data_IF_766818522790
#
_entry.id   IF_766818522790
#
_cell.length_a   1.000
_cell.length_b   1.000
_cell.length_c   1.000
_cell.angle_alpha   90.00
_cell.angle_beta   90.00
_cell.angle_gamma   90.00
#
_symmetry.space_group_name_H-M   'P 1'
#
loop_
_entity.id
_entity.type
_entity.pdbx_description
1 polymer ?
#
# COMPACT_ATOMS: atom_id res chain seq x y z
N UNK A 1 46.82 45.87 20.71
CA UNK A 1 46.59 43.95 21.24
C UNK A 1 44.84 43.97 21.38
N UNK A 2 44.11 43.66 20.52
CA UNK A 2 42.84 43.13 20.85
C UNK A 2 42.06 42.03 19.61
N UNK A 3 42.28 41.09 19.83
CA UNK A 3 41.67 39.96 19.25
C UNK A 3 40.25 39.65 19.65
N UNK A 4 39.23 40.24 19.07
CA UNK A 4 37.93 40.09 19.35
C UNK A 4 37.87 38.41 18.38
N UNK A 5 37.65 37.30 19.61
CA UNK A 5 37.34 36.06 19.18
C UNK A 5 36.25 36.18 18.16
N UNK A 6 36.39 35.46 17.02
CA UNK A 6 35.59 34.85 16.10
C UNK A 6 35.61 33.56 16.96
N UNK A 7 34.26 33.37 17.09
CA UNK A 7 33.63 32.22 17.85
C UNK A 7 32.34 31.97 17.55
N UNK A 8 31.80 31.81 15.96
CA UNK A 8 30.64 31.80 15.26
C UNK A 8 31.35 31.27 14.15
N UNK A 9 31.24 30.00 13.55
CA UNK A 9 30.43 28.94 13.13
C UNK A 9 31.00 27.47 13.23
N UNK A 10 30.59 26.89 14.77
CA UNK A 10 30.90 25.62 14.12
C UNK A 10 29.36 24.50 14.72
N UNK A 11 28.22 25.62 14.83
CA UNK A 11 26.77 24.78 15.43
C UNK A 11 26.21 24.64 13.81
N UNK A 12 26.90 24.54 12.57
CA UNK A 12 26.24 24.45 11.59
C UNK A 12 26.44 22.90 10.74
N UNK A 13 27.57 22.65 11.24
CA UNK A 13 28.07 21.10 11.15
C UNK A 13 27.75 19.49 11.23
N UNK A 14 26.64 19.95 12.27
CA UNK A 14 25.76 18.61 13.21
C UNK A 14 23.95 18.78 12.56
N UNK A 15 24.08 19.17 11.38
CA UNK A 15 22.54 18.90 11.22
C UNK A 15 22.70 17.20 10.87
N UNK A 16 21.91 16.48 12.48
CA UNK A 16 22.32 15.25 12.35
C UNK A 16 21.50 14.48 10.87
N UNK A 17 21.89 14.71 10.31
CA UNK A 17 21.40 13.40 9.03
C UNK A 17 20.19 12.49 9.73
N UNK A 18 19.19 12.91 10.05
CA UNK A 18 18.06 12.12 10.40
C UNK A 18 17.90 11.19 8.96
N UNK A 19 18.32 10.13 9.12
CA UNK A 19 18.04 9.63 7.87
C UNK A 19 16.63 9.29 7.79
N UNK A 20 15.78 9.92 7.52
CA UNK A 20 14.21 9.93 7.25
C UNK A 20 14.40 8.22 5.93
N UNK A 21 14.82 7.25 6.39
CA UNK A 21 14.87 6.55 5.19
C UNK A 21 13.52 6.25 4.68
N UNK A 22 13.12 6.96 3.51
CA UNK A 22 12.64 6.93 2.46
C UNK A 22 12.19 5.09 2.24
N UNK A 23 11.17 4.45 2.40
CA UNK A 23 11.34 3.26 2.06
C UNK A 23 10.78 2.85 0.93
N UNK A 24 10.95 2.38 0.26
CA UNK A 24 10.51 2.19 -1.16
C UNK A 24 9.23 1.37 -0.95
N UNK A 25 8.37 1.43 -1.43
CA UNK A 25 7.56 1.13 -1.39
C UNK A 25 6.34 0.22 -2.76
N UNK A 26 5.84 -0.71 -3.61
CA UNK A 26 5.37 -1.43 -4.48
C UNK A 26 4.02 -1.36 -3.81
N UNK A 27 2.78 -1.42 -4.52
CA UNK A 27 1.29 -1.37 -4.50
C UNK A 27 0.89 -2.31 -5.62
N UNK A 28 -0.15 -3.63 -5.32
CA UNK A 28 -0.95 -3.94 -6.35
C UNK A 28 -2.52 -4.47 -5.49
N UNK A 29 -3.30 -3.81 -6.33
CA UNK A 29 -4.98 -4.49 -6.04
C UNK A 29 -5.19 -5.59 -6.95
N UNK A 30 -5.77 -6.50 -6.26
CA UNK A 30 -6.41 -7.59 -6.70
C UNK A 30 -7.45 -7.96 -6.36
N UNK A 31 -8.44 -8.04 -7.48
CA UNK A 31 -10.11 -7.95 -7.32
C UNK A 31 -10.27 -9.39 -7.45
N UNK A 32 -11.17 -9.96 -6.43
CA UNK A 32 -11.80 -11.16 -6.43
C UNK A 32 -13.69 -11.32 -6.67
N UNK A 33 -13.66 -12.47 -7.53
CA UNK A 33 -15.27 -12.86 -7.40
C UNK A 33 -16.34 -11.85 -7.94
N UNK A 34 -16.12 -11.17 -8.74
CA UNK A 34 -16.65 -10.33 -9.88
C UNK A 34 -17.08 -10.94 -11.38
N UNK A 35 -17.74 -10.72 -11.83
CA UNK A 35 -18.26 -11.28 -13.23
C UNK A 35 -16.61 -10.61 -14.58
N UNK A 36 -16.66 -11.52 -15.42
CA UNK A 36 -15.44 -11.06 -16.14
C UNK A 36 -15.70 -9.99 -17.35
N UNK A 37 -16.96 -9.84 -17.28
CA UNK A 37 -17.36 -8.43 -18.05
C UNK A 37 -17.56 -7.64 -17.20
N UNK A 38 -17.84 -7.56 -16.07
CA UNK A 38 -17.67 -6.30 -15.13
C UNK A 38 -17.07 -5.45 -15.37
N UNK A 39 -17.32 -4.02 -15.35
CA UNK A 39 -16.37 -3.17 -15.31
C UNK A 39 -15.38 -2.75 -14.75
N UNK A 40 -14.50 -1.82 -14.55
CA UNK A 40 -13.45 -1.21 -14.10
C UNK A 40 -14.09 -0.53 -12.80
N UNK A 41 -14.03 -1.63 -11.15
CA UNK A 41 -14.82 -1.12 -10.19
C UNK A 41 -14.43 0.31 -9.67
N UNK A 42 -14.93 1.49 -9.25
CA UNK A 42 -14.39 2.53 -8.59
C UNK A 42 -13.71 1.93 -7.35
N UNK A 43 -13.95 1.05 -6.36
CA UNK A 43 -13.56 0.71 -5.34
C UNK A 43 -11.93 0.58 -5.70
N UNK A 44 -11.36 -0.38 -6.09
CA UNK A 44 -10.21 -0.73 -6.50
C UNK A 44 -9.22 0.50 -7.21
N UNK A 45 -9.68 1.47 -7.78
CA UNK A 45 -9.10 2.99 -7.56
C UNK A 45 -9.07 3.26 -6.52
N UNK A 46 -10.09 3.75 -5.59
CA UNK A 46 -10.37 4.89 -4.15
C UNK A 46 -9.19 3.94 -3.31
N UNK A 47 -9.00 2.66 -2.99
CA UNK A 47 -7.79 1.84 -2.49
C UNK A 47 -6.81 1.86 -2.89
N UNK A 48 -6.89 1.76 -4.32
CA UNK A 48 -5.50 2.02 -5.00
C UNK A 48 -4.70 3.29 -4.69
N UNK A 49 -5.26 4.51 -4.90
CA UNK A 49 -5.37 5.97 -4.99
C UNK A 49 -4.78 6.30 -2.91
N UNK A 50 -5.90 6.24 -2.33
CA UNK A 50 -5.73 6.28 -0.96
C UNK A 50 -4.51 5.78 -0.31
N UNK A 51 -4.26 4.40 -1.07
CA UNK A 51 -3.02 3.81 -0.20
C UNK A 51 -2.01 4.49 -0.18
N UNK A 52 -1.82 4.41 -1.90
CA UNK A 52 -0.51 5.43 -2.14
C UNK A 52 -0.64 6.79 -1.95
N UNK A 53 -1.59 7.63 -2.04
CA UNK A 53 -1.41 9.32 -1.06
C UNK A 53 -0.93 8.91 0.51
N UNK A 54 -1.43 8.10 1.20
CA UNK A 54 -1.13 8.20 2.81
C UNK A 54 0.48 7.96 2.47
N UNK A 55 1.06 6.96 1.85
CA UNK A 55 2.23 6.31 1.95
C UNK A 55 3.38 7.01 1.22
N UNK A 56 2.86 8.02 0.60
CA UNK A 56 3.52 9.34 -0.29
C UNK A 56 3.67 10.50 1.00
N UNK A 57 2.11 10.94 1.37
CA UNK A 57 2.44 11.74 2.33
C UNK A 57 3.55 11.21 3.66
N UNK A 58 3.47 10.12 3.90
CA UNK A 58 4.35 9.88 4.73
C UNK A 58 6.11 9.96 4.38
N UNK A 59 6.27 10.36 3.22
CA UNK A 59 7.37 10.30 2.96
C UNK A 59 7.94 9.38 2.01
N UNK A 60 7.69 8.15 1.45
CA UNK A 60 7.40 7.00 1.29
C UNK A 60 8.21 7.58 -0.34
N UNK A 61 8.45 6.14 -1.31
CA UNK A 61 8.91 6.14 -2.53
C UNK A 61 7.96 5.24 -2.84
N UNK A 62 7.00 5.82 -3.74
CA UNK A 62 5.60 4.97 -4.34
C UNK A 62 5.44 4.46 -5.69
N UNK A 63 4.99 3.30 -5.64
CA UNK A 63 5.12 2.40 -7.41
C UNK A 63 3.69 2.01 -7.50
N UNK A 64 3.16 1.59 -8.23
CA UNK A 64 1.89 0.67 -7.80
C UNK A 64 2.07 -0.08 -9.88
N UNK A 65 1.57 -1.57 -9.32
CA UNK A 65 1.48 -2.50 -10.85
C UNK A 65 0.24 -2.39 -10.69
N UNK A 66 -0.16 -3.03 -12.41
CA UNK A 66 -1.84 -3.36 -12.80
C UNK A 66 -2.66 -3.64 -11.60
N UNK A 67 -3.65 -3.19 -11.67
CA UNK A 67 -4.62 -4.35 -11.10
C UNK A 67 -5.27 -5.39 -11.45
N UNK A 68 -4.79 -6.87 -10.74
CA UNK A 68 -5.16 -8.14 -11.29
C UNK A 68 -6.35 -8.29 -10.76
N UNK A 69 -6.95 -9.15 -11.73
CA UNK A 69 -8.27 -9.67 -11.81
C UNK A 69 -8.43 -11.39 -11.95
N UNK A 70 -9.09 -11.60 -10.70
CA UNK A 70 -9.17 -13.08 -10.37
C UNK A 70 -10.85 -13.55 -10.59
N UNK A 71 -10.96 -14.61 -11.00
CA UNK A 71 -12.27 -14.93 -11.35
C UNK A 71 -12.75 -15.63 -9.58
N UNK A 72 -11.67 -15.82 -9.14
CA UNK A 72 -11.77 -16.34 -7.37
C UNK A 72 -10.78 -15.93 -6.68
N UNK A 73 -11.29 -16.14 -5.26
CA UNK A 73 -10.19 -16.16 -4.44
C UNK A 73 -9.12 -16.85 -4.28
N UNK A 74 -7.74 -16.73 -4.03
CA UNK A 74 -6.56 -16.97 -4.12
C UNK A 74 -6.37 -17.85 -2.95
N UNK A 75 -5.98 -19.10 -3.00
CA UNK A 75 -5.99 -19.92 -1.73
C UNK A 75 -4.28 -19.97 -1.04
N UNK A 76 -3.68 -19.31 -1.89
CA UNK A 76 -2.23 -19.02 -1.67
C UNK A 76 -2.48 -17.13 -0.87
N UNK A 77 -1.44 -16.55 0.18
CA UNK A 77 -1.86 -15.35 0.39
C UNK A 77 -0.99 -14.51 -0.68
N UNK A 78 -0.21 -15.51 -1.33
CA UNK A 78 0.36 -14.73 -2.36
C UNK A 78 0.18 -15.25 -3.87
N UNK A 79 -0.80 -14.80 -4.86
CA UNK A 79 -0.97 -15.84 -5.73
C UNK A 79 0.29 -15.72 -6.72
N UNK A 80 0.12 -17.12 -7.46
CA UNK A 80 1.33 -16.95 -8.83
C UNK A 80 1.41 -15.87 -10.07
N UNK A 81 -0.03 -15.70 -10.23
CA UNK A 81 -0.61 -14.53 -11.21
C UNK A 81 0.05 -13.39 -10.98
N UNK A 82 0.35 -12.99 -9.43
CA UNK A 82 1.02 -11.40 -9.09
C UNK A 82 2.74 -11.88 -9.38
N UNK A 83 3.19 -13.38 -9.40
CA UNK A 83 4.71 -13.99 -9.11
C UNK A 83 5.60 -12.36 -10.38
N UNK A 84 4.89 -11.98 -11.41
CA UNK A 84 5.74 -11.39 -12.03
C UNK A 84 5.82 -9.92 -11.53
N UNK A 85 4.80 -9.11 -11.50
CA UNK A 85 4.92 -7.88 -10.84
C UNK A 85 5.71 -7.34 -9.56
N UNK A 86 5.59 -8.32 -8.69
CA UNK A 86 6.91 -8.75 -7.54
C UNK A 86 7.75 -8.97 -8.02
N UNK A 87 8.12 -9.52 -9.21
CA UNK A 87 9.60 -9.54 -9.56
C UNK A 87 10.28 -8.47 -10.02
N UNK A 88 9.39 -7.43 -10.74
CA UNK A 88 9.63 -6.54 -11.35
C UNK A 88 9.71 -5.36 -10.31
N UNK A 89 9.41 -5.61 -9.49
CA UNK A 89 8.84 -4.97 -8.40
C UNK A 89 10.70 -4.50 -7.36
N UNK A 90 10.77 -6.04 -6.93
CA UNK A 90 12.43 -6.24 -6.61
C UNK A 90 13.30 -5.81 -7.19
N UNK A 91 13.33 -6.33 -8.19
CA UNK A 91 14.43 -5.48 -9.47
C UNK A 91 14.29 -3.87 -9.72
N UNK A 92 13.27 -3.76 -9.33
CA UNK A 92 12.99 -2.37 -8.83
C UNK A 92 13.85 -1.41 -7.91
N UNK A 93 13.89 -2.18 -6.97
CA UNK A 93 14.43 -1.96 -5.22
C UNK A 93 13.78 -1.52 -4.56
N UNK A 94 12.42 -2.35 -4.58
CA UNK A 94 11.54 -2.06 -3.10
C UNK A 94 11.72 -2.37 -1.97
N UNK A 95 11.59 -2.14 -1.02
CA UNK A 95 11.62 -2.54 0.27
C UNK A 95 10.53 -2.95 0.53
N UNK A 96 9.48 -2.85 0.36
CA UNK A 96 8.47 -3.31 0.36
C UNK A 96 6.89 -3.43 -0.51
N UNK A 97 6.10 -4.42 -0.47
CA UNK A 97 4.90 -4.43 -1.13
C UNK A 97 4.27 -4.87 -0.44
N UNK A 98 3.03 -3.94 -1.01
CA UNK A 98 1.44 -3.75 -0.28
C UNK A 98 0.76 -4.39 -1.33
N UNK A 99 -0.16 -5.28 -0.84
CA UNK A 99 -1.59 -6.14 -1.90
C UNK A 99 -2.67 -5.77 -1.33
N UNK A 100 -3.42 -5.40 -1.99
CA UNK A 100 -4.67 -5.10 -1.67
C UNK A 100 -5.81 -5.83 -2.35
N UNK A 101 -6.47 -7.13 -1.44
CA UNK A 101 -7.33 -7.95 -2.17
C UNK A 101 -8.66 -7.33 -1.69
N UNK A 102 -9.64 -6.89 -2.98
CA UNK A 102 -11.27 -6.90 -3.16
C UNK A 102 -11.84 -8.10 -3.38
N UNK A 103 -11.77 -8.46 -2.29
CA UNK A 103 -13.53 -9.50 -2.74
C UNK A 103 -14.68 -9.00 -2.30
N UNK A 104 -15.06 -9.41 -3.76
CA UNK A 104 -16.42 -8.81 -4.13
C UNK A 104 -17.95 -9.63 -3.46
N UNK A 105 -17.40 -11.24 -3.87
CA UNK A 105 -18.07 -12.31 -3.27
C UNK A 105 -19.82 -12.17 -4.31
N UNK A 106 -19.43 -11.69 -5.44
CA UNK A 106 -20.95 -11.14 -6.49
C UNK A 106 -20.73 -10.84 -7.74
N UNK A 107 -20.87 -12.35 -8.43
CA UNK A 107 -20.65 -12.65 -9.47
C UNK A 107 -22.32 -11.93 -10.16
N UNK A 108 -22.14 -10.56 -10.89
CA UNK A 108 -23.70 -10.18 -11.09
C UNK A 108 -23.89 -8.67 -10.59
N UNK A 109 -23.55 -7.98 -9.80
CA UNK A 109 -23.54 -6.35 -9.24
C UNK A 109 -22.24 -5.76 -9.49
N UNK A 110 -22.18 -5.20 -11.02
CA UNK A 110 -20.82 -4.36 -11.17
C UNK A 110 -20.54 -3.06 -10.27
N UNK A 111 -22.01 -2.54 -9.69
CA UNK A 111 -21.45 -1.45 -8.83
C UNK A 111 -21.82 -1.75 -7.19
N UNK A 112 -21.60 -3.25 -6.88
CA UNK A 112 -21.25 -4.01 -5.62
C UNK A 112 -19.65 -3.13 -5.08
N UNK A 113 -19.94 -3.33 -3.99
CA UNK A 113 -19.12 -2.40 -2.69
C UNK A 113 -18.01 -4.01 -2.62
N UNK A 114 -16.65 -3.79 -2.63
CA UNK A 114 -16.08 -5.43 -1.82
C UNK A 114 -16.42 -6.15 -0.53
N UNK A 115 -16.78 -7.03 -0.39
CA UNK A 115 -16.93 -7.66 0.62
C UNK A 115 -16.60 -7.55 2.10
N UNK A 116 -15.33 -7.89 1.69
CA UNK A 116 -13.92 -8.38 2.35
C UNK A 116 -12.65 -7.33 1.34
N UNK A 117 -11.98 -6.78 2.55
CA UNK A 117 -10.79 -5.77 2.25
C UNK A 117 -9.45 -6.80 2.71
N UNK A 118 -8.53 -7.37 2.02
CA UNK A 118 -7.29 -7.88 2.67
C UNK A 118 -6.47 -6.80 2.24
N UNK A 119 -5.88 -6.58 3.31
CA UNK A 119 -4.10 -5.61 3.17
C UNK A 119 -3.37 -6.27 3.84
N UNK A 120 -2.07 -6.74 2.61
CA UNK A 120 -1.06 -7.45 2.98
C UNK A 120 0.41 -6.86 2.97
N UNK A 121 1.15 -6.74 3.96
CA UNK A 121 2.33 -5.98 3.67
C UNK A 121 3.34 -7.16 3.55
N UNK A 122 4.63 -7.31 2.77
CA UNK A 122 5.31 -7.82 2.52
C UNK A 122 6.68 -6.88 2.60
N UNK A 123 7.83 -7.70 3.30
CA UNK A 123 9.53 -7.14 3.38
C UNK A 123 9.67 -7.81 1.80
N UNK A 124 10.44 -7.09 1.11
CA UNK A 124 10.99 -7.04 -0.24
C UNK A 124 12.56 -8.54 0.49
N UNK A 125 12.99 -8.10 1.50
CA UNK A 125 14.52 -8.97 1.93
C UNK A 125 14.94 -9.63 3.02
N UNK A 126 14.42 -10.64 3.23
CA UNK A 126 13.89 -11.36 3.04
C UNK A 126 12.09 -11.25 2.25
N UNK A 127 11.87 -12.29 1.34
CA UNK A 127 10.62 -12.18 0.88
C UNK A 127 9.73 -12.60 2.07
N UNK A 128 9.06 -11.74 2.81
CA UNK A 128 8.51 -12.30 3.66
C UNK A 128 7.08 -11.36 4.08
N UNK A 129 5.71 -12.11 4.60
CA UNK A 129 4.69 -11.26 4.68
C UNK A 129 4.98 -10.95 6.41
N UNK A 130 4.77 -9.41 6.44
CA UNK A 130 4.90 -9.39 8.11
C UNK A 130 4.06 -8.69 8.65
N UNK A 131 2.62 -8.54 8.13
CA UNK A 131 1.40 -7.90 8.23
C UNK A 131 -0.03 -8.65 7.80
N UNK A 132 -0.93 -8.10 7.95
CA UNK A 132 -1.71 -9.23 7.47
C UNK A 132 -2.94 -8.18 8.14
N UNK A 133 -4.26 -7.09 7.92
CA UNK A 133 -5.41 -7.05 8.28
C UNK A 133 -6.42 -7.41 7.24
N UNK A 134 -7.56 -7.16 8.11
CA UNK A 134 -8.84 -7.44 7.11
C UNK A 134 -9.97 -6.36 7.72
N UNK A 135 -10.71 -6.21 6.93
CA UNK A 135 -11.89 -5.46 6.88
C UNK A 135 -13.38 -5.90 6.22
N UNK A 136 -13.90 -6.48 7.43
CA UNK A 136 -15.37 -6.92 6.51
C UNK A 136 -16.32 -6.18 6.17
N UNK A 137 -17.00 -6.80 5.54
CA UNK A 137 -18.79 -6.21 5.80
C UNK A 137 -18.75 -4.28 5.03
N UNK A 138 -18.17 -4.29 3.73
CA UNK A 138 -18.53 -2.82 3.22
C UNK A 138 -19.59 -2.89 3.04
N UNK A 139 -20.57 -3.67 3.74
CA UNK A 139 -22.26 -2.65 3.43
C UNK A 139 -22.39 -1.51 3.24
N UNK A 140 -21.55 -0.79 3.80
CA UNK A 140 -21.97 0.59 3.37
C UNK A 140 -21.31 1.57 2.18
N UNK A 141 -22.50 1.76 1.86
CA UNK A 141 -22.71 2.77 0.56
C UNK A 141 -22.15 3.95 0.72
N UNK A 142 -21.46 4.17 2.07
CA UNK A 142 -20.99 5.39 1.97
C UNK A 142 -19.19 5.67 2.16
N UNK A 143 -18.80 6.45 1.05
CA UNK A 143 -17.81 6.44 0.76
C UNK A 143 -16.79 6.85 1.97
N UNK A 144 -17.63 7.65 2.83
CA UNK A 144 -16.95 8.62 4.07
C UNK A 144 -16.45 7.10 5.06
N UNK A 145 -16.92 6.70 5.48
CA UNK A 145 -16.62 4.92 6.08
C UNK A 145 -15.52 4.28 5.42
N UNK A 146 -15.79 3.72 4.27
CA UNK A 146 -14.37 3.16 3.06
C UNK A 146 -13.18 3.86 3.29
N UNK A 147 -13.20 5.57 3.10
CA UNK A 147 -12.25 6.32 3.28
C UNK A 147 -11.37 6.12 4.48
N UNK A 148 -12.48 6.34 5.78
CA UNK A 148 -11.97 6.51 6.83
C UNK A 148 -10.89 4.56 7.14
N UNK A 149 -11.66 3.77 6.80
CA UNK A 149 -11.11 2.51 7.18
C UNK A 149 -10.04 2.75 5.88
N UNK A 150 -9.48 3.12 5.19
CA UNK A 150 -8.43 3.06 4.39
C UNK A 150 -7.48 3.92 4.97
N UNK A 151 -7.79 5.53 5.52
CA UNK A 151 -7.10 5.93 6.24
C UNK A 151 -6.45 4.58 7.29
N UNK A 152 -7.24 4.67 8.19
CA UNK A 152 -6.94 3.56 9.80
C UNK A 152 -5.90 2.35 9.10
N UNK A 153 -6.32 2.15 8.23
CA UNK A 153 -5.49 0.47 7.63
C UNK A 153 -3.79 1.60 7.11
N UNK A 154 -3.80 2.29 6.21
CA UNK A 154 -2.92 3.04 5.96
C UNK A 154 -2.05 3.41 6.92
N UNK A 155 -2.22 4.09 7.86
CA UNK A 155 -1.40 4.41 9.72
C UNK A 155 -1.27 2.88 9.54
N UNK A 156 -2.00 1.53 10.08
CA UNK A 156 -1.39 0.66 10.25
C UNK A 156 -0.51 -0.01 9.47
N UNK A 157 -0.46 0.57 8.38
CA UNK A 157 1.19 -0.34 7.54
C UNK A 157 1.58 0.65 7.69
N UNK A 158 1.97 1.58 7.25
CA UNK A 158 3.08 2.60 7.56
C UNK A 158 3.63 2.80 8.96
N UNK A 159 2.46 2.74 9.97
CA UNK A 159 3.91 2.05 11.52
C UNK A 159 4.36 1.28 11.62
N UNK A 160 4.45 0.12 10.69
CA UNK A 160 5.02 -0.94 10.20
C UNK A 160 6.54 -0.89 9.14
N UNK A 161 6.48 0.01 8.48
CA UNK A 161 7.58 0.49 7.83
C UNK A 161 9.07 0.74 8.51
N UNK A 162 9.31 1.06 9.80
CA UNK A 162 10.56 1.17 10.64
C UNK A 162 11.69 0.06 10.71
#
# INVERSE_FOLDING_TARGET
MSAKRLVLPLVLVFFPVLSLAAATVSFMVIETGLSPDSGANQHSYLWESGLLDVFFESGHIVSNAPTLRLDYMPEEIFPEEAARDRDEAIEGGIDFFVIAVLDYQNRGDENSAPKNIFLRLFRASPWEMIYETRYADTKSRNTTEEFNNLKQAARGLTSRLK
#
